data_IF_670178490239
#
_entry.id   IF_670178490239
#
_cell.length_a   1.000
_cell.length_b   1.000
_cell.length_c   1.000
_cell.angle_alpha   90.00
_cell.angle_beta   90.00
_cell.angle_gamma   90.00
#
_symmetry.space_group_name_H-M   'P 1'
#
loop_
_entity.id
_entity.type
_entity.pdbx_description
1 polymer ?
#
# COMPACT_ATOMS: atom_id res chain seq x y z
N UNK A 1 -5.23 -7.52 -25.28
CA UNK A 1 -4.89 -7.78 -23.81
C UNK A 1 -5.77 -6.62 -22.83
N UNK A 2 -6.59 -7.01 -21.90
CA UNK A 2 -7.16 -5.68 -20.91
C UNK A 2 -5.95 -6.17 -20.01
N UNK A 3 -5.08 -5.41 -19.34
CA UNK A 3 -4.50 -5.32 -18.26
C UNK A 3 -5.38 -5.17 -16.87
N UNK A 4 -5.00 -6.45 -16.18
CA UNK A 4 -6.09 -6.62 -14.84
C UNK A 4 -6.44 -5.15 -13.74
N UNK A 5 -6.89 -4.67 -13.87
CA UNK A 5 -7.59 -3.72 -12.67
C UNK A 5 -6.99 -3.50 -11.73
N UNK A 6 -6.19 -4.72 -11.16
CA UNK A 6 -6.01 -4.90 -9.70
C UNK A 6 -4.56 -4.23 -9.81
N UNK A 7 -3.58 -4.31 -10.85
CA UNK A 7 -2.21 -4.03 -11.71
C UNK A 7 -2.51 -2.62 -11.79
N UNK A 8 -3.55 -2.09 -12.67
CA UNK A 8 -3.64 -0.51 -12.53
C UNK A 8 -3.64 0.34 -11.08
N UNK A 9 -4.64 -0.31 -10.63
CA UNK A 9 -4.99 0.46 -9.25
C UNK A 9 -3.98 0.20 -8.19
N UNK A 10 -3.20 -0.98 -8.38
CA UNK A 10 -1.59 -0.98 -7.61
C UNK A 10 -1.10 0.35 -7.85
N UNK A 11 -0.71 0.19 -9.44
CA UNK A 11 0.32 1.28 -10.38
C UNK A 11 -0.16 2.77 -9.55
N UNK A 12 -1.58 3.00 -9.43
CA UNK A 12 -1.82 4.09 -8.83
C UNK A 12 -1.64 4.68 -7.15
N UNK A 13 -1.17 3.48 -6.37
CA UNK A 13 -0.69 3.59 -5.62
C UNK A 13 0.79 3.49 -5.97
N UNK A 14 1.67 3.38 -6.44
CA UNK A 14 3.03 3.00 -6.52
C UNK A 14 3.60 4.87 -6.90
N UNK A 15 2.35 5.48 -7.93
CA UNK A 15 2.56 7.16 -8.30
C UNK A 15 2.19 7.56 -7.38
N UNK A 16 1.01 7.65 -6.51
CA UNK A 16 0.65 8.39 -4.99
C UNK A 16 1.93 8.54 -4.49
N UNK A 17 2.62 7.43 -3.71
CA UNK A 17 3.78 7.03 -2.81
C UNK A 17 4.58 8.14 -3.31
N UNK A 18 5.13 7.35 -4.65
CA UNK A 18 6.34 7.99 -5.33
C UNK A 18 6.09 9.38 -5.51
N UNK A 19 4.98 9.90 -6.04
CA UNK A 19 4.70 11.47 -5.82
C UNK A 19 5.07 12.17 -4.94
N UNK A 20 4.16 11.74 -3.53
CA UNK A 20 4.19 12.45 -2.29
C UNK A 20 5.96 11.89 -1.72
N UNK A 21 6.26 10.89 -1.73
CA UNK A 21 7.91 10.84 -1.32
C UNK A 21 8.95 11.86 -2.08
N UNK A 22 8.52 12.02 -3.55
CA UNK A 22 9.58 13.09 -3.91
C UNK A 22 8.92 14.61 -3.15
N UNK A 23 7.82 14.80 -3.20
CA UNK A 23 7.72 15.70 -3.22
C UNK A 23 8.14 16.79 -1.56
N UNK A 24 7.95 14.99 -0.06
CA UNK A 24 8.65 15.04 0.62
C UNK A 24 10.06 15.53 1.18
N UNK A 25 10.78 14.20 -0.01
CA UNK A 25 12.31 14.58 -0.37
C UNK A 25 12.51 16.01 -0.58
N UNK A 26 12.23 16.87 -1.53
CA UNK A 26 12.08 17.99 -1.73
C UNK A 26 12.07 19.29 -0.67
N UNK A 27 11.06 18.99 0.06
CA UNK A 27 10.36 19.93 1.27
C UNK A 27 11.94 19.71 2.22
N UNK A 28 12.63 18.21 2.03
CA UNK A 28 13.60 18.16 3.49
C UNK A 28 12.59 17.42 4.57
N UNK A 29 11.32 17.46 4.42
CA UNK A 29 10.42 16.60 5.54
C UNK A 29 10.20 15.16 5.51
N UNK A 30 11.77 14.36 4.41
CA UNK A 30 11.48 12.97 4.62
C UNK A 30 11.98 12.21 5.57
N UNK A 31 12.62 13.09 6.70
CA UNK A 31 13.51 12.00 7.74
C UNK A 31 12.41 11.97 8.50
N UNK A 32 10.55 12.84 8.62
CA UNK A 32 9.68 12.73 9.34
C UNK A 32 9.32 10.80 9.51
N UNK A 33 9.31 10.13 10.49
CA UNK A 33 8.86 8.92 10.17
C UNK A 33 7.04 8.98 10.33
N UNK A 34 6.46 10.32 11.02
CA UNK A 34 5.06 10.45 11.36
C UNK A 34 4.52 10.58 10.04
N UNK A 35 5.24 11.18 8.54
CA UNK A 35 4.47 11.53 7.75
C UNK A 35 4.74 9.97 6.57
N UNK A 36 5.37 8.88 7.00
CA UNK A 36 5.26 8.06 6.41
C UNK A 36 3.86 6.87 6.76
N UNK A 37 3.14 7.71 7.91
CA UNK A 37 1.54 6.79 8.20
C UNK A 37 0.66 7.22 7.01
N UNK A 38 1.13 8.51 6.20
CA UNK A 38 0.35 8.62 5.00
C UNK A 38 0.30 8.10 4.25
N UNK A 39 1.43 7.08 4.00
CA UNK A 39 1.45 6.02 2.74
C UNK A 39 0.27 5.08 2.96
N UNK A 40 -0.33 5.33 3.84
CA UNK A 40 -1.55 4.02 4.02
C UNK A 40 -2.90 4.70 3.49
N UNK A 41 -2.90 6.07 3.40
CA UNK A 41 -3.74 6.40 2.86
C UNK A 41 -3.61 6.58 1.54
N UNK A 42 -2.76 6.26 0.79
CA UNK A 42 -3.09 5.85 -0.77
C UNK A 42 -3.03 4.47 -0.73
N UNK A 43 -2.54 3.94 -0.21
CA UNK A 43 -3.22 1.83 0.16
C UNK A 43 -4.59 1.86 0.06
N UNK A 44 -5.32 2.96 0.80
CA UNK A 44 -6.69 2.86 1.28
C UNK A 44 -7.09 3.31 0.18
N UNK A 45 -6.96 4.36 -0.61
CA UNK A 45 -7.67 4.75 -2.09
C UNK A 45 -7.66 3.97 -2.94
N UNK A 46 -6.28 3.31 -3.19
CA UNK A 46 -6.06 1.98 -4.16
C UNK A 46 -7.00 0.83 -4.53
N UNK A 47 -6.70 0.58 -2.67
CA UNK A 47 -7.75 -0.83 -2.35
C UNK A 47 -9.15 0.07 -2.72
N UNK A 48 -9.85 0.47 -2.15
CA UNK A 48 -11.18 1.13 -1.73
C UNK A 48 -11.79 1.13 -3.42
N UNK A 49 -10.89 1.90 -4.10
CA UNK A 49 -11.05 1.71 -5.99
C UNK A 49 -11.31 0.46 -6.48
N UNK A 50 -10.61 -0.30 -6.22
CA UNK A 50 -10.87 -1.79 -7.31
C UNK A 50 -11.58 -2.24 -6.07
N UNK A 51 -12.20 -2.17 -5.16
CA UNK A 51 -13.54 -2.70 -4.23
C UNK A 51 -14.59 -1.98 -5.06
N UNK A 52 -14.62 -0.75 -5.18
CA UNK A 52 -16.17 0.02 -5.62
C UNK A 52 -15.65 -0.85 -7.33
N UNK A 53 -15.16 -0.41 -8.46
CA UNK A 53 -14.83 -1.38 -9.72
C UNK A 53 -15.53 -2.75 -9.54
N UNK A 54 -14.86 -3.37 -8.72
CA UNK A 54 -15.86 -5.20 -8.66
C UNK A 54 -17.28 -4.92 -8.35
N UNK A 55 -17.46 -4.06 -7.90
CA UNK A 55 -18.59 -4.20 -7.32
C UNK A 55 -19.94 -3.30 -8.55
N UNK A 56 -19.27 -2.47 -9.26
CA UNK A 56 -19.71 -2.10 -10.33
C UNK A 56 -19.82 -3.15 -11.70
N UNK A 57 -19.02 -4.04 -11.51
CA UNK A 57 -19.20 -5.34 -12.50
C UNK A 57 -20.07 -6.50 -12.04
N UNK A 58 -20.49 -6.05 -10.83
CA UNK A 58 -21.36 -6.93 -10.28
C UNK A 58 -20.66 -8.66 -9.61
N UNK A 59 -19.64 -8.55 -8.84
CA UNK A 59 -18.58 -9.26 -8.46
C UNK A 59 -19.16 -9.22 -6.69
N UNK A 60 -19.83 -9.29 -6.40
CA UNK A 60 -20.44 -9.10 -5.23
C UNK A 60 -19.78 -10.46 -4.14
N UNK A 61 -19.09 -11.19 -4.52
CA UNK A 61 -18.65 -11.93 -3.69
C UNK A 61 -17.55 -11.49 -2.70
N UNK A 62 -18.06 -11.76 -1.28
CA UNK A 62 -16.93 -11.00 -0.21
C UNK A 62 -15.59 -11.51 -0.36
N UNK A 63 -15.42 -12.53 -0.38
CA UNK A 63 -14.07 -13.56 -0.41
C UNK A 63 -13.01 -13.01 -2.00
N UNK A 64 -14.14 -12.82 -2.92
CA UNK A 64 -13.09 -12.54 -4.10
C UNK A 64 -12.63 -11.11 -4.29
N UNK A 65 -13.37 -10.57 -3.89
CA UNK A 65 -13.05 -8.35 -3.38
C UNK A 65 -11.98 -8.59 -2.05
N UNK A 66 -12.31 -9.74 -1.24
CA UNK A 66 -11.28 -9.42 -0.57
C UNK A 66 -9.99 -9.78 -0.68
N UNK A 67 -10.12 -10.67 -1.86
CA UNK A 67 -8.48 -11.20 -2.39
C UNK A 67 -7.74 -10.55 -3.41
N UNK A 68 -9.12 -9.75 -4.46
CA UNK A 68 -8.69 -8.47 -5.19
C UNK A 68 -7.97 -7.56 -4.70
N UNK A 69 -8.68 -7.13 -3.71
CA UNK A 69 -8.07 -6.21 -2.68
C UNK A 69 -6.97 -6.01 -1.89
N UNK A 70 -6.72 -7.38 -1.20
CA UNK A 70 -5.66 -7.54 -0.78
C UNK A 70 -4.55 -7.09 -1.84
N UNK A 71 -4.81 -8.32 -2.53
CA UNK A 71 -3.30 -8.58 -4.35
C UNK A 71 -3.44 -7.25 -4.37
N UNK A 72 -4.01 -5.89 -4.75
CA UNK A 72 -3.92 -4.52 -5.09
C UNK A 72 -3.44 -3.85 -4.25
N UNK A 73 -3.25 -4.04 -2.99
CA UNK A 73 -2.69 -3.36 -1.78
C UNK A 73 -1.46 -4.22 -1.68
N UNK A 74 -0.87 -5.34 -1.53
CA UNK A 74 0.42 -6.26 -2.15
C UNK A 74 1.13 -5.72 -2.92
N UNK A 75 0.28 -5.40 -4.01
CA UNK A 75 1.06 -5.20 -5.46
C UNK A 75 1.88 -3.80 -5.24
N UNK A 76 0.74 -3.01 -4.49
CA UNK A 76 0.93 -1.40 -4.97
C UNK A 76 2.46 -1.12 -3.75
N UNK A 77 2.48 -1.97 -2.62
CA UNK A 77 3.18 -1.94 -2.14
C UNK A 77 4.93 -2.71 -2.24
N UNK A 78 4.79 -3.56 -2.67
CA UNK A 78 6.18 -4.50 -3.23
C UNK A 78 7.10 -3.65 -4.29
N UNK A 79 5.75 -2.77 -4.95
CA UNK A 79 6.34 -2.12 -6.47
C UNK A 79 6.68 -1.02 -5.99
N UNK A 80 6.07 -0.31 -4.57
CA UNK A 80 6.94 0.80 -4.12
C UNK A 80 7.82 0.85 -3.43
N UNK A 81 8.17 -0.58 -2.79
CA UNK A 81 9.33 -0.42 -2.17
C UNK A 81 10.62 -1.17 -3.09
N UNK A 82 10.19 -1.43 -4.44
CA UNK A 82 11.15 -1.87 -5.38
C UNK A 82 11.63 -0.19 -5.92
N UNK A 83 10.85 0.68 -5.96
CA UNK A 83 11.12 2.13 -6.80
C UNK A 83 11.80 2.73 -5.61
N UNK A 84 11.30 2.63 -4.40
CA UNK A 84 12.78 3.17 -3.24
C UNK A 84 13.85 2.81 -3.59
N UNK A 85 14.05 0.80 -3.63
CA UNK A 85 15.31 0.57 -3.75
C UNK A 85 16.02 1.26 -4.91
N UNK A 86 15.49 1.52 -6.31
CA UNK A 86 15.78 2.07 -7.17
C UNK A 86 16.37 2.86 -7.20
N UNK A 87 15.41 3.80 -6.70
CA UNK A 87 16.05 5.37 -6.28
C UNK A 87 16.81 5.84 -5.38
N UNK A 88 16.94 5.18 -4.65
CA UNK A 88 18.22 5.23 -3.56
C UNK A 88 19.51 4.68 -3.98
N UNK A 89 19.51 3.93 -4.52
CA UNK A 89 20.74 3.45 -4.91
C UNK A 89 21.28 4.42 -6.37
N UNK A 90 20.21 4.70 -7.40
CA UNK A 90 20.62 6.40 -7.75
C UNK A 90 21.17 7.00 -6.93
N UNK A 91 20.54 7.21 -6.17
CA UNK A 91 20.94 8.70 -5.59
C UNK A 91 22.11 8.78 -4.14
N UNK A 92 22.90 7.62 -4.65
CA UNK A 92 24.37 7.23 -3.84
C UNK A 92 23.76 6.36 -3.01
N UNK A 93 22.63 5.42 -2.78
CA UNK A 93 22.47 4.10 -2.07
C UNK A 93 22.49 4.42 -0.16
N UNK A 94 23.71 4.26 0.77
CA UNK A 94 23.61 4.27 1.85
C UNK A 94 23.82 5.27 2.21
N UNK A 95 24.27 6.67 1.60
CA UNK A 95 24.26 7.98 1.86
C UNK A 95 23.42 8.37 2.45
N UNK A 96 22.94 7.92 0.78
CA UNK A 96 21.09 8.65 0.79
C UNK A 96 20.10 8.23 1.76
N UNK A 97 20.06 7.14 1.87
CA UNK A 97 19.18 6.19 3.07
C UNK A 97 19.42 6.68 5.30
N UNK A 98 20.93 6.65 4.58
CA UNK A 98 21.46 7.42 6.05
C UNK A 98 20.68 8.97 6.45
N UNK A 99 20.66 9.88 5.41
CA UNK A 99 19.40 11.06 5.77
C UNK A 99 18.35 10.75 6.01
N UNK A 100 17.59 9.98 5.62
CA UNK A 100 16.18 9.59 6.16
C UNK A 100 16.15 8.40 7.33
N UNK A 101 17.39 8.14 8.21
CA UNK A 101 16.77 7.10 8.96
C UNK A 101 17.00 7.12 10.41
N UNK A 102 17.31 8.62 10.79
CA UNK A 102 18.13 9.43 12.21
C UNK A 102 16.75 8.81 13.14
N UNK A 103 15.81 7.88 13.05
CA UNK A 103 14.43 7.95 13.64
C UNK A 103 13.94 6.47 13.44
N UNK A 104 14.93 5.60 13.08
CA UNK A 104 14.04 4.49 12.64
C UNK A 104 14.21 3.39 13.76
N UNK A 105 13.32 2.78 14.19
CA UNK A 105 12.60 1.33 15.02
C UNK A 105 14.32 0.62 15.22
N UNK A 106 14.61 0.30 14.26
CA UNK A 106 16.14 -0.43 14.31
C UNK A 106 17.68 0.97 14.50
N UNK A 107 18.21 0.71 15.65
CA UNK A 107 19.61 1.88 16.11
C UNK A 107 20.55 1.48 15.15
N UNK A 108 21.24 2.37 14.40
CA UNK A 108 22.67 2.16 13.81
C UNK A 108 22.16 2.90 12.48
N UNK A 109 23.78 2.51 11.72
CA UNK A 109 23.61 3.30 9.99
C UNK A 109 23.24 1.89 9.18
N UNK A 110 21.48 2.50 8.69
CA UNK A 110 21.05 0.61 8.30
C UNK A 110 21.24 0.95 6.85
N UNK A 111 21.99 0.03 6.23
CA UNK A 111 21.58 -0.71 4.51
C UNK A 111 20.25 0.08 3.81
N UNK A 112 20.27 0.24 3.07
CA UNK A 112 19.16 0.40 2.13
C UNK A 112 18.45 -0.70 2.36
N UNK A 113 18.87 -1.99 2.17
CA UNK A 113 18.19 -3.13 2.32
C UNK A 113 17.40 -3.66 3.59
N UNK A 114 17.74 -2.53 4.33
CA UNK A 114 17.78 -2.60 6.14
C UNK A 114 15.98 -2.02 6.29
N UNK A 115 16.61 -0.63 5.91
CA UNK A 115 15.49 -0.15 5.67
C UNK A 115 14.40 -0.20 4.63
N UNK A 116 14.16 -0.38 3.86
CA UNK A 116 13.42 -1.39 2.76
C UNK A 116 12.90 -2.54 3.13
N UNK A 117 13.00 -3.67 3.66
CA UNK A 117 12.42 -4.90 4.46
C UNK A 117 11.41 -3.97 5.60
N UNK A 118 11.65 -2.93 6.79
CA UNK A 118 11.09 -2.44 7.08
C UNK A 118 10.37 -1.54 7.03
N UNK A 119 10.26 -1.17 6.16
CA UNK A 119 9.17 -0.68 5.11
C UNK A 119 8.40 -1.50 4.53
N UNK A 120 8.49 -2.48 3.79
CA UNK A 120 7.81 -3.54 3.80
C UNK A 120 6.63 -4.13 4.72
N UNK A 121 7.64 -4.64 5.78
CA UNK A 121 6.84 -5.18 6.60
C UNK A 121 5.64 -4.18 7.13
N UNK A 122 6.22 -2.60 7.70
CA UNK A 122 5.21 -1.85 7.95
C UNK A 122 4.14 -1.62 6.40
N UNK A 123 4.23 -1.83 5.08
CA UNK A 123 3.56 -1.87 4.27
C UNK A 123 2.54 -3.37 4.28
N UNK A 124 3.26 -4.37 4.49
CA UNK A 124 2.00 -5.51 4.56
C UNK A 124 1.58 -5.12 5.88
N UNK A 125 1.61 -5.14 6.82
CA UNK A 125 0.94 -4.98 7.58
C UNK A 125 -0.39 -4.02 7.62
N UNK A 126 -0.03 -2.72 6.85
CA UNK A 126 -0.92 -1.62 6.43
C UNK A 126 -2.35 -2.51 5.25
N UNK A 127 -1.53 -2.90 4.24
CA UNK A 127 -2.66 -3.73 3.54
C UNK A 127 -2.95 -4.38 3.58
N UNK A 128 -3.12 -5.18 4.84
CA UNK A 128 -4.08 -6.22 5.21
C UNK A 128 -5.56 -5.29 6.31
N UNK A 129 -4.91 -4.59 7.04
CA UNK A 129 -5.24 -4.08 8.13
C UNK A 129 -6.23 -2.71 7.27
N UNK A 130 -5.86 -2.18 6.23
CA UNK A 130 -6.85 -1.41 5.10
C UNK A 130 -7.35 -2.64 4.46
N UNK A 131 -7.32 -3.77 3.86
CA UNK A 131 -8.08 -4.68 3.16
C UNK A 131 -9.08 -5.15 4.75
N UNK A 132 -8.83 -5.51 5.73
CA UNK A 132 -9.83 -5.64 6.60
C UNK A 132 -10.59 -5.08 6.58
N UNK A 133 -10.49 -3.38 7.23
CA UNK A 133 -11.31 -2.16 7.56
C UNK A 133 -12.29 -2.35 6.10
N UNK A 134 -11.69 -2.54 5.17
CA UNK A 134 -12.44 -1.78 3.93
C UNK A 134 -13.99 -3.12 3.33
N UNK A 135 -12.84 -4.31 3.89
CA UNK A 135 -14.04 -5.47 3.61
C UNK A 135 -15.39 -5.10 4.48
N UNK A 136 -14.58 -5.11 5.94
CA UNK A 136 -16.34 -4.76 7.30
C UNK A 136 -17.01 -3.72 6.88
N UNK A 137 -16.12 -2.44 6.08
CA UNK A 137 -17.03 -1.60 5.78
C UNK A 137 -17.95 -1.64 4.82
N UNK A 138 -17.69 -2.57 3.81
CA UNK A 138 -18.72 -2.94 2.72
C UNK A 138 -19.50 -4.51 3.00
N UNK A 139 -19.17 -5.45 4.06
CA UNK A 139 -19.54 -5.97 4.83
C UNK A 139 -21.32 -6.02 4.89
N UNK A 140 -21.67 -4.50 5.06
CA UNK A 140 -23.30 -4.57 5.21
C UNK A 140 -24.06 -3.90 3.84
N UNK A 141 -22.87 -4.07 2.65
CA UNK A 141 -23.93 -3.88 1.66
C UNK A 141 -23.36 -5.19 0.64
N UNK A 142 -22.62 -5.98 0.99
CA UNK A 142 -22.68 -7.41 0.33
C UNK A 142 -24.21 -8.02 1.11
N UNK A 143 -24.71 -8.65 0.49
CA UNK A 143 -25.48 -9.65 0.82
C UNK A 143 -25.03 -10.52 1.78
N UNK A 144 -25.30 -10.52 2.78
CA UNK A 144 -25.05 -11.11 4.23
C UNK A 144 -25.60 -12.41 3.89
N UNK A 145 -24.75 -13.91 3.25
CA UNK A 145 -25.08 -15.12 3.31
C UNK A 145 -25.85 -15.34 4.65
N UNK A 146 -25.93 -14.69 5.55
CA UNK A 146 -27.11 -14.93 7.02
C UNK A 146 -27.91 -14.95 7.23
N UNK A 147 -28.83 -14.68 5.97
CA UNK A 147 -30.25 -14.74 5.98
C UNK A 147 -30.78 -15.58 5.17
N UNK A 148 -30.35 -16.66 4.69
CA UNK A 148 -30.44 -17.81 3.90
C UNK A 148 -30.60 -19.38 4.75
N UNK A 149 -31.23 -19.34 5.97
CA UNK A 149 -30.90 -20.90 7.26
C UNK A 149 -31.82 -20.44 7.60
N UNK A 150 -33.43 -19.62 7.18
CA UNK A 150 -34.83 -20.03 7.93
C UNK A 150 -35.80 -20.89 6.35
N UNK A 151 -36.01 -21.99 6.66
CA UNK A 151 -37.11 -22.51 5.56
C UNK A 151 -37.52 -23.91 6.22
#
# INVERSE_FOLDING_TARGET
>A
MKIPKELVNGFIIVVGIGIYFLIMELLGLADIYLLRLFNVLFIFYGTHKTLKENFAQGNTTLVSNSVAALFTALVGVVLSIIALIVYSYARGGEAYITSLSKTFLFGGQPSVMTYSISLLFEGIVSAVIVTFMLMLYWDTRYTSDKHGAES
#
